data_IF_126059127475
#
_entry.id   IF_126059127475
#
_cell.length_a   1.000
_cell.length_b   1.000
_cell.length_c   1.000
_cell.angle_alpha   90.00
_cell.angle_beta   90.00
_cell.angle_gamma   90.00
#
_symmetry.space_group_name_H-M   'P 1'
#
loop_
_entity.id
_entity.type
_entity.pdbx_description
1 polymer ?
#
# COMPACT_ATOMS: atom_id res chain seq x y z
N UNK A 1 -52.86 -6.06 4.43
CA UNK A 1 -51.39 -5.55 4.84
C UNK A 1 -50.74 -6.00 3.78
N UNK A 2 -49.78 -4.49 3.00
CA UNK A 2 -49.29 -4.52 1.97
C UNK A 2 -48.08 -5.15 2.71
N UNK A 3 -47.43 -6.11 1.96
CA UNK A 3 -45.70 -5.86 2.47
C UNK A 3 -45.03 -4.85 1.36
N UNK A 4 -44.45 -4.32 1.80
CA UNK A 4 -43.33 -3.64 0.97
C UNK A 4 -41.77 -3.69 1.01
N UNK A 5 -41.54 -4.01 -0.08
CA UNK A 5 -40.03 -4.85 -0.42
C UNK A 5 -38.95 -4.14 0.91
N UNK A 6 -39.23 -2.74 1.54
CA UNK A 6 -38.34 -2.72 2.73
C UNK A 6 -38.10 -3.24 3.60
N UNK A 7 -39.72 -3.84 3.95
CA UNK A 7 -40.27 -5.22 5.30
C UNK A 7 -38.96 -6.19 5.02
N UNK A 8 -39.75 -6.57 3.53
CA UNK A 8 -38.50 -7.55 2.92
C UNK A 8 -37.04 -7.72 3.48
N UNK A 9 -36.41 -6.70 3.02
CA UNK A 9 -35.24 -6.39 3.12
C UNK A 9 -34.28 -6.15 4.30
N UNK A 10 -35.29 -5.77 5.28
CA UNK A 10 -34.61 -5.35 6.48
C UNK A 10 -35.09 -6.92 7.19
N UNK A 11 -35.84 -7.97 7.17
CA UNK A 11 -36.37 -8.95 7.25
C UNK A 11 -35.32 -9.93 7.32
N UNK A 12 -34.87 -9.64 6.01
CA UNK A 12 -33.15 -10.64 5.63
C UNK A 12 -31.76 -10.21 6.17
N UNK A 13 -32.03 -9.07 6.37
CA UNK A 13 -30.77 -8.02 7.03
C UNK A 13 -31.05 -8.93 8.41
N UNK A 14 -31.81 -8.74 9.49
CA UNK A 14 -31.90 -8.91 10.83
C UNK A 14 -31.79 -10.89 10.18
N UNK A 15 -31.99 -11.71 9.71
CA UNK A 15 -32.18 -12.63 9.45
C UNK A 15 -30.74 -13.68 8.99
N UNK A 16 -29.88 -12.50 8.71
CA UNK A 16 -28.21 -13.27 8.46
C UNK A 16 -28.43 -13.70 6.75
N UNK A 17 -29.28 -13.50 6.22
CA UNK A 17 -29.98 -14.32 5.04
C UNK A 17 -29.75 -13.32 3.39
N UNK A 18 -28.73 -12.10 4.08
CA UNK A 18 -28.31 -11.81 2.95
C UNK A 18 -27.33 -12.00 2.34
N UNK A 19 -27.30 -12.19 1.16
CA UNK A 19 -25.91 -13.37 0.25
C UNK A 19 -24.78 -12.12 0.53
N UNK A 20 -23.63 -12.48 1.26
CA UNK A 20 -22.77 -12.39 1.48
C UNK A 20 -21.66 -11.24 0.09
N UNK A 21 -22.23 -11.55 -0.68
CA UNK A 21 -22.01 -10.27 -1.91
C UNK A 21 -22.35 -8.85 -1.77
N UNK A 22 -22.83 -8.57 -1.11
CA UNK A 22 -23.74 -7.18 -0.46
C UNK A 22 -22.35 -6.65 0.40
N UNK A 23 -22.14 -7.76 1.21
CA UNK A 23 -20.88 -7.23 2.35
C UNK A 23 -19.63 -7.06 1.74
N UNK A 24 -19.24 -7.52 0.54
CA UNK A 24 -18.02 -7.45 0.01
C UNK A 24 -17.95 -6.61 -1.31
N UNK A 25 -18.75 -5.67 -1.42
CA UNK A 25 -18.05 -4.63 -2.16
C UNK A 25 -17.22 -4.19 -1.94
N UNK A 26 -16.07 -4.43 -2.09
CA UNK A 26 -14.41 -3.72 -1.64
C UNK A 26 -14.12 -2.81 -3.15
N UNK A 27 -14.71 -1.62 -2.61
CA UNK A 27 -13.99 -0.58 -4.04
C UNK A 27 -12.54 -0.16 -3.54
N UNK A 28 -12.35 -1.35 -4.87
CA UNK A 28 -10.68 -0.77 -4.91
C UNK A 28 -10.34 0.99 -5.40
N UNK A 29 -9.39 0.77 -4.54
CA UNK A 29 -9.16 2.24 -4.41
C UNK A 29 -7.97 2.69 -5.06
N UNK A 30 -7.70 3.51 -5.75
CA UNK A 30 -6.72 3.98 -6.45
C UNK A 30 -5.70 4.46 -5.56
N UNK A 31 -4.68 4.16 -6.37
CA UNK A 31 -3.31 4.24 -6.07
C UNK A 31 -2.93 5.62 -5.38
N UNK A 32 -3.42 6.91 -5.99
CA UNK A 32 -3.51 8.20 -5.23
C UNK A 32 -4.15 7.67 -3.71
N UNK A 33 -5.36 7.52 -3.81
CA UNK A 33 -6.14 7.22 -2.20
C UNK A 33 -5.29 6.36 -1.68
N UNK A 34 -4.45 5.10 -1.91
CA UNK A 34 -3.43 4.32 -1.28
C UNK A 34 -2.03 5.07 -0.66
N UNK A 35 -1.95 5.99 -1.75
CA UNK A 35 -0.67 6.80 -1.39
C UNK A 35 -1.30 7.50 -0.40
N UNK A 36 -2.27 8.18 0.06
CA UNK A 36 -2.94 8.95 0.90
C UNK A 36 -3.30 8.58 2.40
N UNK A 37 -2.92 7.25 2.55
CA UNK A 37 -3.31 6.05 3.84
C UNK A 37 -1.98 6.37 4.69
N UNK A 38 -2.09 5.55 5.94
CA UNK A 38 -0.85 5.41 6.97
C UNK A 38 -0.06 4.47 6.41
N UNK A 39 1.20 4.37 6.19
CA UNK A 39 1.59 2.97 5.94
C UNK A 39 1.76 2.07 6.21
N UNK A 40 0.88 0.95 5.88
CA UNK A 40 0.98 -0.33 6.81
C UNK A 40 1.63 -1.56 6.07
N UNK A 41 1.63 -3.08 6.26
CA UNK A 41 1.90 -4.02 5.34
C UNK A 41 0.54 -4.12 4.69
N UNK A 42 -0.39 -4.24 4.67
CA UNK A 42 -1.52 -3.93 3.81
C UNK A 42 -1.71 -3.14 2.82
N UNK A 43 -1.11 -1.62 3.32
CA UNK A 43 -1.19 -0.75 2.35
C UNK A 43 -0.16 -1.20 1.06
N UNK A 44 0.89 -1.29 1.59
CA UNK A 44 2.09 -1.54 0.71
C UNK A 44 1.50 -2.55 0.15
N UNK A 45 1.39 -4.33 0.19
CA UNK A 45 0.73 -5.37 -0.20
C UNK A 45 -0.44 -4.36 -1.46
N UNK A 46 -1.50 -3.27 -1.51
CA UNK A 46 -2.39 -2.61 -1.91
C UNK A 46 -1.16 -2.13 -3.27
N UNK A 47 -0.43 -1.52 -2.70
CA UNK A 47 0.40 -0.62 -3.68
C UNK A 47 1.20 -1.68 -5.07
N UNK A 48 2.24 -2.00 -3.91
CA UNK A 48 2.87 -3.62 -5.06
C UNK A 48 1.73 -4.27 -6.22
N UNK A 49 0.20 -4.48 -5.64
CA UNK A 49 -0.39 -4.91 -6.89
C UNK A 49 -0.59 -3.81 -8.26
N UNK A 50 -1.45 -2.37 -7.18
CA UNK A 50 -1.86 -1.64 -8.23
C UNK A 50 -0.51 -1.37 -9.07
N UNK A 51 0.66 -1.27 -9.01
CA UNK A 51 1.87 -0.57 -9.94
C UNK A 51 2.13 -1.72 -10.39
N UNK A 52 2.04 -3.40 -10.13
CA UNK A 52 2.65 -4.50 -11.20
C UNK A 52 3.93 -5.10 -11.14
N UNK A 53 4.32 -4.58 -9.42
CA UNK A 53 6.31 -4.93 -9.27
C UNK A 53 6.10 -5.90 -8.81
N UNK A 54 6.68 -7.18 -8.92
CA UNK A 54 7.01 -8.41 -8.10
C UNK A 54 7.54 -8.13 -6.80
N UNK A 55 8.20 -7.36 -6.45
CA UNK A 55 8.49 -6.77 -5.49
C UNK A 55 8.53 -5.01 -4.60
N UNK A 56 8.46 -5.28 -3.62
CA UNK A 56 8.39 -3.63 -3.12
C UNK A 56 9.58 -3.54 -1.73
N UNK A 57 10.43 -2.77 -1.44
CA UNK A 57 11.03 -2.05 -0.02
C UNK A 57 10.78 -0.98 0.40
N UNK A 58 10.16 -0.04 1.38
CA UNK A 58 9.80 1.33 1.14
C UNK A 58 10.57 1.75 3.03
N UNK A 59 10.69 2.99 3.48
CA UNK A 59 10.57 3.40 4.63
C UNK A 59 9.56 4.69 4.90
N UNK A 60 8.77 4.77 5.28
CA UNK A 60 7.88 5.64 5.70
C UNK A 60 7.93 6.27 7.35
N UNK A 61 7.95 7.57 7.38
CA UNK A 61 7.97 8.47 8.87
C UNK A 61 6.95 9.68 8.38
N UNK A 62 6.07 10.17 9.89
CA UNK A 62 5.49 10.64 9.77
C UNK A 62 5.74 12.02 10.96
N UNK A 63 5.81 13.10 10.42
CA UNK A 63 6.62 13.57 12.04
C UNK A 63 7.46 12.91 12.80
N UNK A 64 7.49 13.33 14.08
CA UNK A 64 8.73 12.77 15.22
C UNK A 64 8.38 11.21 15.54
N UNK A 65 6.99 10.66 14.63
CA UNK A 65 7.60 8.88 15.00
C UNK A 65 8.60 8.34 14.25
N UNK A 66 8.84 6.77 14.99
CA UNK A 66 9.65 5.82 14.34
C UNK A 66 9.27 6.01 12.64
N UNK A 67 10.36 5.31 12.02
CA UNK A 67 10.46 4.81 11.14
C UNK A 67 9.93 3.63 10.69
N UNK A 68 9.05 3.52 9.79
CA UNK A 68 8.50 2.53 9.35
C UNK A 68 9.59 1.62 8.51
N UNK A 69 9.98 0.67 8.27
CA UNK A 69 10.97 0.20 7.46
C UNK A 69 9.76 -1.58 7.10
N UNK A 70 9.35 -1.25 5.50
CA UNK A 70 8.04 -2.24 5.06
C UNK A 70 9.06 -2.94 3.70
N UNK A 71 9.18 -4.57 3.58
CA UNK A 71 9.25 -5.13 2.14
C UNK A 71 7.71 -5.84 1.88
N UNK A 72 7.59 -6.21 0.86
CA UNK A 72 6.61 -7.56 -0.10
C UNK A 72 7.04 -7.85 -1.03
N UNK A 73 6.33 -9.06 -1.49
CA UNK A 73 6.78 -9.99 -2.56
C UNK A 73 8.31 -9.96 -3.15
N UNK A 74 8.67 -10.65 -4.14
CA UNK A 74 9.79 -11.14 -4.43
C UNK A 74 11.10 -10.77 -5.27
N UNK A 75 12.07 -10.71 -4.78
CA UNK A 75 13.39 -9.62 -5.93
C UNK A 75 13.05 -9.69 -7.33
N UNK A 76 12.50 -10.86 -7.58
CA UNK A 76 12.71 -10.65 -8.98
C UNK A 76 11.18 -11.77 -9.43
N UNK A 77 10.62 -11.65 -10.75
CA UNK A 77 9.94 -12.73 -11.30
C UNK A 77 10.59 -13.79 -11.76
N UNK A 78 10.08 -15.28 -11.56
CA UNK A 78 10.54 -16.58 -11.41
C UNK A 78 11.68 -16.94 -10.46
N UNK A 79 11.63 -16.17 -9.63
CA UNK A 79 12.53 -16.39 -8.11
C UNK A 79 11.45 -16.28 -6.54
N UNK A 80 11.98 -17.15 -5.87
CA UNK A 80 11.54 -17.42 -4.78
C UNK A 80 11.50 -16.64 -3.52
N UNK A 81 12.51 -15.73 -3.94
CA UNK A 81 13.58 -14.98 -2.89
C UNK A 81 12.84 -13.76 -2.87
N UNK A 82 12.15 -13.82 -1.21
CA UNK A 82 11.46 -12.50 -0.82
C UNK A 82 12.28 -10.95 -0.88
N UNK A 83 11.82 -10.23 -1.01
CA UNK A 83 12.25 -8.82 -0.79
C UNK A 83 12.31 -8.42 0.96
N UNK A 84 13.57 -7.96 0.78
CA UNK A 84 13.89 -7.67 2.26
C UNK A 84 14.11 -6.15 2.45
N UNK A 85 14.11 -5.59 3.87
CA UNK A 85 14.51 -4.30 3.88
C UNK A 85 15.65 -3.74 3.97
N UNK A 86 16.52 -4.64 3.68
CA UNK A 86 18.10 -4.91 3.79
C UNK A 86 18.75 -4.98 2.15
N UNK A 87 17.83 -5.39 1.30
CA UNK A 87 18.25 -5.12 0.00
C UNK A 87 19.00 -4.07 -0.78
N UNK A 88 19.88 -3.92 -1.40
CA UNK A 88 20.45 -3.13 -1.89
C UNK A 88 19.62 -3.03 -3.45
N UNK A 89 19.29 -1.62 -3.79
CA UNK A 89 18.27 -1.34 -5.16
C UNK A 89 19.36 -0.51 -5.89
N UNK A 90 19.31 -0.38 -7.10
CA UNK A 90 19.89 0.52 -8.04
C UNK A 90 18.71 1.97 -7.75
N UNK A 91 19.90 3.12 -7.14
CA UNK A 91 18.89 4.39 -6.53
C UNK A 91 18.55 5.21 -8.07
N UNK A 92 19.28 4.89 -9.22
CA UNK A 92 18.81 5.96 -10.26
C UNK A 92 19.54 7.41 -9.97
N UNK A 93 17.70 8.05 -10.24
CA UNK A 93 18.36 9.82 -10.09
C UNK A 93 17.93 9.70 -9.10
N UNK A 94 17.68 9.48 -8.27
CA UNK A 94 17.96 9.66 -6.40
C UNK A 94 19.12 9.91 -6.23
N UNK A 95 20.21 9.37 -6.98
CA UNK A 95 21.51 10.15 -6.53
C UNK A 95 22.01 11.47 -6.66
N UNK A 96 21.11 11.79 -7.91
CA UNK A 96 21.19 13.11 -7.93
C UNK A 96 21.01 14.23 -6.36
N UNK A 97 20.46 13.79 -5.53
CA UNK A 97 20.57 14.77 -4.36
C UNK A 97 21.75 14.52 -3.55
N UNK A 98 21.84 13.04 -3.58
CA UNK A 98 23.54 12.92 -3.25
C UNK A 98 24.72 13.57 -3.57
N UNK A 99 24.51 13.91 -4.64
CA UNK A 99 25.72 14.45 -5.22
C UNK A 99 25.58 16.02 -4.94
N UNK A 100 24.40 16.92 -5.18
CA UNK A 100 23.79 18.08 -4.91
C UNK A 100 23.80 18.04 -3.67
N UNK A 101 23.88 17.67 -2.73
CA UNK A 101 24.21 17.79 -0.74
C UNK A 101 26.11 18.03 -1.14
N UNK A 102 26.34 16.75 -1.83
CA UNK A 102 28.42 17.05 -1.49
C UNK A 102 28.88 18.11 -2.20
N UNK A 103 28.07 18.84 -2.87
CA UNK A 103 28.44 20.07 -3.91
C UNK A 103 28.08 20.99 -3.14
N UNK A 104 26.58 20.99 -2.21
CA UNK A 104 26.58 22.43 -1.20
C UNK A 104 27.84 22.24 -0.02
N UNK A 105 28.21 21.03 0.48
CA UNK A 105 29.32 20.68 1.48
C UNK A 105 30.26 21.96 0.91
N UNK A 106 30.79 21.75 -0.31
CA UNK A 106 31.80 21.46 -0.33
C UNK A 106 31.84 23.38 -0.78
N UNK A 107 31.19 24.15 -1.28
CA UNK A 107 30.78 25.53 -0.98
C UNK A 107 30.45 25.66 0.32
N UNK A 108 30.00 25.32 1.11
CA UNK A 108 29.77 26.00 2.53
C UNK A 108 31.58 26.23 3.42
N UNK A 109 32.25 24.98 2.69
CA UNK A 109 33.73 25.40 3.30
C UNK A 109 34.73 26.17 3.29
#
# INVERSE_FOLDING_TARGET
MRITRRIVVAALAAGGLLPGRIAAQRREMTLEELLALPMSAATLASIKRAVGTPGMALMWQAGARPPAFLADGLRAVGHAEPVTTRDVWHLGSITKSFTATLFARAVEA
#
